data_IF_326372836504
#
_entry.id   IF_326372836504
#
_cell.length_a   1.000
_cell.length_b   1.000
_cell.length_c   1.000
_cell.angle_alpha   90.00
_cell.angle_beta   90.00
_cell.angle_gamma   90.00
#
_symmetry.space_group_name_H-M   'P 1'
#
loop_
_entity.id
_entity.type
_entity.pdbx_description
1 polymer ?
#
# COMPACT_ATOMS: atom_id res chain seq x y z
N UNK A 1 -19.35 12.10 -4.13
CA UNK A 1 -19.00 11.67 -6.16
C UNK A 1 -19.93 12.22 -6.73
N UNK A 2 -18.91 13.09 -7.57
CA UNK A 2 -20.05 14.11 -8.60
C UNK A 2 -19.22 13.18 -10.12
N UNK A 3 -20.06 13.28 -10.80
CA UNK A 3 -19.72 12.74 -12.19
C UNK A 3 -19.64 11.31 -12.60
N UNK A 4 -20.09 10.59 -12.14
CA UNK A 4 -20.59 9.16 -11.72
C UNK A 4 -21.07 8.55 -13.39
N UNK A 5 -20.42 7.93 -14.28
CA UNK A 5 -21.14 7.55 -15.32
C UNK A 5 -22.27 6.46 -14.28
N UNK A 6 -23.98 6.93 -15.70
CA UNK A 6 -25.12 6.22 -15.53
C UNK A 6 -24.93 5.16 -14.88
N UNK A 7 -24.72 4.03 -15.46
CA UNK A 7 -24.85 2.57 -15.73
C UNK A 7 -24.28 2.36 -14.07
N UNK A 8 -23.54 3.23 -13.36
CA UNK A 8 -23.13 2.51 -12.24
C UNK A 8 -24.38 2.23 -10.99
N UNK A 9 -25.44 3.38 -11.56
CA UNK A 9 -26.97 3.31 -10.39
C UNK A 9 -28.03 2.41 -10.90
N UNK A 10 -27.00 1.64 -12.11
CA UNK A 10 -28.20 0.38 -12.28
C UNK A 10 -27.81 -0.98 -11.84
N UNK A 11 -26.75 -0.97 -11.63
CA UNK A 11 -25.99 -2.07 -11.28
C UNK A 11 -27.22 -3.06 -9.88
N UNK A 12 -27.71 -4.42 -9.92
CA UNK A 12 -27.73 -4.55 -8.82
C UNK A 12 -27.51 -4.79 -7.58
N UNK A 13 -27.96 -5.04 -6.02
CA UNK A 13 -27.01 -5.19 -5.12
C UNK A 13 -26.62 -6.37 -4.99
N UNK A 14 -27.49 -7.37 -5.78
CA UNK A 14 -26.71 -9.13 -5.39
C UNK A 14 -26.05 -8.91 -6.50
N UNK A 15 -25.55 -8.48 -7.49
CA UNK A 15 -24.27 -8.47 -8.48
C UNK A 15 -23.09 -7.96 -7.76
N UNK A 16 -23.32 -6.71 -6.58
CA UNK A 16 -22.48 -6.41 -6.26
C UNK A 16 -20.77 -7.47 -5.50
N UNK A 17 -21.30 -8.53 -5.17
CA UNK A 17 -20.14 -9.38 -4.78
C UNK A 17 -19.04 -9.85 -5.90
N UNK A 18 -19.71 -10.23 -6.96
CA UNK A 18 -18.78 -10.76 -7.93
C UNK A 18 -18.78 -9.47 -8.75
N UNK A 19 -19.10 -8.14 -8.92
CA UNK A 19 -18.58 -7.22 -9.35
C UNK A 19 -16.92 -6.76 -8.90
N UNK A 20 -17.24 -6.45 -7.26
CA UNK A 20 -16.31 -6.30 -6.44
C UNK A 20 -15.08 -7.43 -6.61
N UNK A 21 -15.21 -8.89 -7.01
CA UNK A 21 -14.11 -9.92 -7.49
C UNK A 21 -13.83 -9.08 -8.98
N UNK A 22 -14.43 -8.76 -9.95
CA UNK A 22 -14.21 -8.55 -11.72
C UNK A 22 -13.58 -7.70 -11.82
N UNK A 23 -13.94 -6.50 -11.45
CA UNK A 23 -13.29 -5.12 -10.66
C UNK A 23 -12.18 -4.86 -11.56
N UNK A 24 -11.21 -3.98 -12.61
CA UNK A 24 -10.30 -3.87 -12.47
C UNK A 24 -9.50 -2.52 -11.32
N UNK A 25 -8.95 -2.68 -11.08
CA UNK A 25 -8.10 -1.45 -9.88
C UNK A 25 -6.30 -1.62 -9.94
N UNK A 26 -5.66 -0.73 -9.01
CA UNK A 26 -4.68 -0.85 -8.52
C UNK A 26 -4.73 -0.75 -7.63
N UNK A 27 -3.54 -1.02 -7.17
CA UNK A 27 -2.92 -0.95 -5.68
C UNK A 27 -1.58 -0.31 -5.57
N UNK A 28 -2.20 0.70 -4.43
CA UNK A 28 -0.91 2.25 -4.05
C UNK A 28 -0.30 2.24 -2.96
N UNK A 29 -1.12 0.88 -2.23
CA UNK A 29 -0.43 0.56 -0.76
C UNK A 29 -0.08 -0.29 0.08
N UNK A 30 1.09 -1.53 -0.51
CA UNK A 30 1.33 -2.48 -0.26
C UNK A 30 2.95 -2.62 0.29
N UNK A 31 3.06 -3.32 1.26
CA UNK A 31 4.31 -3.42 1.58
C UNK A 31 5.12 -4.98 1.06
N UNK A 32 5.99 -4.96 0.73
CA UNK A 32 6.46 -5.80 -0.11
C UNK A 32 6.57 -7.24 0.77
N UNK A 33 7.21 -6.86 1.97
CA UNK A 33 7.97 -7.83 3.08
C UNK A 33 6.19 -8.30 3.94
N UNK A 34 5.38 -7.25 4.06
CA UNK A 34 3.88 -7.61 4.24
C UNK A 34 2.48 -8.97 3.20
N UNK A 35 4.05 -9.39 2.15
CA UNK A 35 2.86 -9.95 1.32
C UNK A 35 3.84 -11.43 1.94
N UNK A 36 4.63 -11.74 3.02
CA UNK A 36 5.62 -12.97 2.46
C UNK A 36 4.91 -14.27 3.24
N UNK A 37 3.90 -14.55 3.07
CA UNK A 37 3.33 -15.55 3.66
C UNK A 37 3.81 -16.57 4.32
N UNK A 38 3.37 -17.16 5.17
CA UNK A 38 4.15 -17.94 6.09
C UNK A 38 4.61 -19.34 5.40
N UNK A 39 4.10 -19.99 4.20
CA UNK A 39 4.32 -21.36 3.58
C UNK A 39 6.00 -20.54 2.90
N UNK A 40 6.06 -19.19 2.30
CA UNK A 40 7.09 -18.49 1.70
C UNK A 40 8.08 -18.72 2.43
N UNK A 41 7.84 -17.77 3.83
CA UNK A 41 8.80 -17.70 4.82
C UNK A 41 9.53 -18.69 4.89
N UNK A 42 8.42 -20.10 5.53
CA UNK A 42 9.69 -21.64 5.66
C UNK A 42 10.01 -22.02 4.43
N UNK A 43 9.42 -21.49 3.51
CA UNK A 43 10.72 -22.44 2.12
C UNK A 43 12.09 -21.67 1.96
N UNK A 44 11.98 -20.36 2.28
CA UNK A 44 12.93 -19.28 2.20
C UNK A 44 13.85 -19.31 3.51
N UNK A 45 12.96 -19.91 4.84
CA UNK A 45 14.21 -20.27 5.75
C UNK A 45 14.79 -21.68 5.38
N UNK A 46 14.26 -22.75 4.91
CA UNK A 46 14.76 -23.88 5.06
C UNK A 46 15.81 -23.87 3.78
N UNK A 47 15.73 -23.00 2.69
CA UNK A 47 16.92 -22.78 1.60
C UNK A 47 18.10 -22.09 1.95
N UNK A 48 18.14 -20.76 3.08
CA UNK A 48 18.75 -20.36 3.31
C UNK A 48 19.52 -20.37 4.73
N UNK A 49 19.22 -21.36 5.32
CA UNK A 49 19.27 -21.93 6.88
C UNK A 49 19.25 -21.33 7.99
N UNK A 50 18.11 -20.38 7.71
CA UNK A 50 17.71 -19.81 9.07
C UNK A 50 16.64 -20.38 10.23
N UNK A 51 16.84 -20.08 11.26
CA UNK A 51 15.80 -20.81 12.24
C UNK A 51 14.84 -19.66 12.44
N UNK A 52 13.81 -20.20 12.12
CA UNK A 52 13.07 -19.93 12.82
C UNK A 52 12.39 -20.11 13.91
N UNK A 53 11.49 -18.74 14.66
CA UNK A 53 11.09 -18.95 16.08
C UNK A 53 9.83 -19.75 16.02
N UNK A 54 8.78 -20.56 15.20
CA UNK A 54 8.26 -21.06 14.97
C UNK A 54 8.57 -22.76 14.70
N UNK A 55 7.47 -23.45 15.42
CA UNK A 55 7.82 -24.70 14.64
C UNK A 55 7.22 -25.07 13.43
N UNK A 56 6.10 -24.28 13.61
CA UNK A 56 5.00 -24.73 11.97
C UNK A 56 4.83 -23.36 11.45
N UNK A 57 4.31 -23.13 9.78
CA UNK A 57 3.56 -22.55 9.46
C UNK A 57 1.83 -22.38 10.33
N UNK A 58 1.29 -23.58 10.73
CA UNK A 58 0.11 -23.14 12.02
C UNK A 58 0.72 -22.61 12.83
N UNK A 59 1.53 -22.54 13.49
CA UNK A 59 2.07 -21.66 14.97
C UNK A 59 2.34 -20.47 14.86
N UNK A 60 3.19 -20.17 13.37
CA UNK A 60 3.17 -18.89 12.79
C UNK A 60 1.82 -17.84 12.43
N UNK A 61 0.61 -18.84 11.80
CA UNK A 61 -0.50 -18.28 11.28
C UNK A 61 -0.92 -17.61 13.00
N UNK A 62 -1.12 -18.10 13.88
CA UNK A 62 -1.87 -18.45 15.22
C UNK A 62 -1.02 -17.44 15.80
N UNK A 63 -0.06 -16.78 15.84
CA UNK A 63 0.97 -15.79 16.28
C UNK A 63 0.42 -14.32 15.91
N UNK A 64 0.14 -14.32 14.64
CA UNK A 64 -1.01 -13.16 13.60
C UNK A 64 -2.00 -12.65 14.51
N UNK A 65 -1.56 -12.21 15.78
CA UNK A 65 -2.67 -11.25 16.86
C UNK A 65 -2.09 -10.10 17.27
N UNK A 66 -2.48 -9.12 16.89
CA UNK A 66 -1.84 -7.63 17.49
C UNK A 66 -2.46 -7.00 17.73
N UNK A 67 -2.21 -5.93 18.91
CA UNK A 67 -3.03 -5.01 20.14
C UNK A 67 -2.33 -3.88 18.87
N UNK A 68 -1.59 -3.34 18.71
CA UNK A 68 -1.41 -2.12 17.89
C UNK A 68 -0.40 -2.39 16.88
N UNK A 69 0.42 -0.75 15.83
CA UNK A 69 1.54 -1.27 15.05
C UNK A 69 2.69 -2.06 15.24
N UNK A 70 2.97 -1.88 16.83
CA UNK A 70 4.23 -1.90 17.07
C UNK A 70 4.06 -3.50 17.23
N UNK A 71 3.25 -3.60 18.17
CA UNK A 71 3.22 -5.23 18.16
C UNK A 71 3.00 -6.36 16.96
N UNK A 72 2.83 -5.40 15.78
CA UNK A 72 2.97 -6.10 14.31
C UNK A 72 4.38 -5.91 13.76
N UNK A 73 4.93 -4.62 14.09
CA UNK A 73 5.91 -4.78 13.33
C UNK A 73 7.35 -5.65 14.04
N UNK A 74 7.17 -5.83 15.35
CA UNK A 74 7.70 -6.53 16.15
C UNK A 74 7.82 -8.44 15.47
N UNK A 75 6.86 -9.00 14.86
CA UNK A 75 6.96 -10.16 14.23
C UNK A 75 6.99 -9.89 12.89
N UNK A 76 6.68 -8.79 12.04
CA UNK A 76 7.20 -8.24 10.74
C UNK A 76 8.72 -8.54 10.59
N UNK A 77 9.45 -7.99 11.23
CA UNK A 77 11.02 -7.55 11.00
C UNK A 77 11.71 -8.63 11.57
N UNK A 78 11.48 -9.88 12.59
CA UNK A 78 11.54 -11.40 12.49
C UNK A 78 11.67 -12.13 11.45
N UNK A 79 10.24 -12.13 10.50
CA UNK A 79 9.86 -12.76 9.46
C UNK A 79 10.95 -11.90 8.18
N UNK A 80 11.35 -10.97 8.13
CA UNK A 80 12.17 -10.48 6.68
C UNK A 80 13.90 -10.98 7.04
N UNK A 81 14.44 -11.52 7.84
CA UNK A 81 15.69 -12.41 8.32
C UNK A 81 15.54 -13.38 7.22
N UNK A 82 14.63 -14.27 6.48
CA UNK A 82 14.80 -15.36 5.87
C UNK A 82 15.02 -14.58 4.38
N UNK A 83 15.14 -13.27 4.19
CA UNK A 83 15.37 -13.01 2.64
C UNK A 83 16.71 -12.83 2.91
N UNK A 84 17.75 -13.30 1.81
CA UNK A 84 19.01 -13.19 1.58
C UNK A 84 19.58 -12.63 0.49
N UNK A 85 18.66 -13.25 -0.71
CA UNK A 85 19.44 -12.90 -1.65
C UNK A 85 18.74 -12.29 -2.51
N UNK A 86 18.80 -11.85 -3.71
CA UNK A 86 18.51 -11.42 -4.96
C UNK A 86 17.13 -12.13 -5.37
N UNK A 87 17.22 -13.38 -5.61
CA UNK A 87 15.93 -14.24 -5.66
C UNK A 87 15.13 -14.45 -4.61
N UNK A 88 15.36 -14.37 -3.42
CA UNK A 88 14.51 -14.18 -2.36
C UNK A 88 13.18 -12.93 -2.76
N UNK A 89 13.94 -12.31 -2.94
CA UNK A 89 13.03 -10.86 -3.04
C UNK A 89 12.49 -10.61 -4.54
N UNK A 90 12.99 -11.28 -5.43
CA UNK A 90 12.41 -11.54 -6.62
C UNK A 90 10.97 -12.84 -6.28
N UNK A 91 11.10 -14.23 -5.59
CA UNK A 91 10.45 -14.79 -5.15
C UNK A 91 9.12 -14.34 -4.43
N UNK A 92 9.58 -13.20 -3.67
CA UNK A 92 8.47 -12.86 -2.75
C UNK A 92 7.44 -11.57 -4.16
N UNK A 93 8.09 -10.73 -4.32
CA UNK A 93 7.39 -10.05 -5.21
C UNK A 93 6.76 -10.60 -6.09
N UNK A 94 7.54 -11.92 -6.91
CA UNK A 94 6.34 -12.55 -8.16
C UNK A 94 5.10 -13.44 -7.56
N UNK A 95 5.29 -14.30 -5.86
CA UNK A 95 4.22 -14.12 -5.69
C UNK A 95 3.62 -13.64 -5.11
N UNK A 96 3.61 -12.15 -4.66
CA UNK A 96 2.51 -11.02 -4.56
C UNK A 96 2.06 -11.25 -5.88
N UNK A 97 2.54 -10.93 -7.30
CA UNK A 97 2.07 -10.40 -8.34
C UNK A 97 1.11 -11.18 -8.39
N UNK A 98 1.44 -12.76 -8.17
CA UNK A 98 0.63 -13.85 -8.48
C UNK A 98 -0.99 -13.36 -8.14
N UNK A 99 -0.64 -13.10 -6.62
CA UNK A 99 -1.90 -12.97 -6.18
C UNK A 99 -3.07 -11.53 -6.54
N UNK A 100 -1.82 -10.84 -7.21
CA UNK A 100 -2.82 -9.15 -7.10
C UNK A 100 -3.17 -9.47 -8.75
N UNK A 101 -2.56 -10.24 -9.33
CA UNK A 101 -3.41 -10.79 -10.91
C UNK A 101 -4.97 -11.26 -10.83
N UNK A 102 -4.97 -12.63 -10.08
CA UNK A 102 -6.43 -12.90 -8.92
C UNK A 102 -7.15 -11.78 -9.08
N UNK A 103 -6.40 -10.80 -8.13
CA UNK A 103 -7.65 -9.70 -7.92
C UNK A 103 -7.53 -8.81 -8.56
N UNK A 104 -7.53 -9.30 -10.44
CA UNK A 104 -7.92 -8.27 -10.77
C UNK A 104 -6.84 -6.92 -10.78
N UNK A 105 -5.89 -6.88 -10.36
CA UNK A 105 -5.12 -5.53 -9.91
C UNK A 105 -4.09 -5.22 -11.68
N UNK A 106 -4.21 -4.39 -12.27
CA UNK A 106 -3.63 -4.21 -13.31
C UNK A 106 -2.41 -3.07 -13.18
N UNK A 107 -2.31 -2.56 -11.85
CA UNK A 107 -1.18 -1.48 -11.79
C UNK A 107 -0.79 -1.89 -10.27
N UNK A 108 0.49 -2.01 -9.83
CA UNK A 108 0.74 -1.87 -7.93
C UNK A 108 1.80 -0.87 -8.58
N UNK A 109 2.01 -0.02 -6.81
CA UNK A 109 3.00 0.85 -6.91
C UNK A 109 3.53 0.13 -5.09
N UNK A 110 4.26 -0.51 -5.23
CA UNK A 110 4.51 -1.44 -4.48
C UNK A 110 5.88 -0.64 -2.88
N UNK A 111 5.54 -0.94 -1.90
CA UNK A 111 6.16 -0.17 -0.77
C UNK A 111 7.78 -1.17 -0.49
N UNK A 112 9.09 -0.87 -0.29
CA UNK A 112 9.72 -1.99 0.47
C UNK A 112 10.79 -0.56 1.26
N UNK A 113 11.26 -0.72 2.21
CA UNK A 113 12.68 -0.44 2.98
C UNK A 113 14.05 -0.94 2.64
N UNK A 114 14.79 -0.36 2.52
CA UNK A 114 16.40 -1.11 2.49
C UNK A 114 17.34 -1.43 3.82
N UNK A 115 16.73 -0.57 5.04
CA UNK A 115 17.11 -0.50 6.39
C UNK A 115 16.96 -1.60 6.75
N UNK A 116 15.80 -2.45 6.78
CA UNK A 116 15.83 -3.19 7.46
C UNK A 116 16.80 -4.39 7.19
N UNK A 117 16.77 -4.32 5.62
CA UNK A 117 17.57 -5.35 5.42
C UNK A 117 19.32 -5.22 5.51
N UNK A 118 19.84 -3.41 5.74
CA UNK A 118 21.22 -3.38 5.49
C UNK A 118 21.46 -3.38 6.72
N UNK A 119 20.57 -3.27 8.03
CA UNK A 119 20.53 -3.63 9.34
C UNK A 119 21.30 -5.04 9.97
N UNK A 120 21.06 -5.65 8.73
CA UNK A 120 21.27 -7.05 8.76
C UNK A 120 22.33 -7.90 7.70
N UNK A 121 22.95 -6.64 7.46
CA UNK A 121 24.12 -6.98 6.53
C UNK A 121 23.75 -7.41 5.17
N UNK A 122 23.12 -6.93 4.35
CA UNK A 122 22.66 -6.95 3.25
C UNK A 122 22.89 -5.76 2.31
N UNK A 123 23.04 -5.61 1.12
CA UNK A 123 23.31 -4.32 0.18
C UNK A 123 22.10 -4.18 -0.63
N UNK A 124 21.86 -2.58 -0.21
CA UNK A 124 20.62 -2.02 -1.21
C UNK A 124 20.25 -2.73 -2.37
N UNK A 125 21.76 -3.11 -2.63
CA UNK A 125 21.81 -3.20 -4.05
C UNK A 125 20.80 -4.54 -4.19
N UNK A 126 20.77 -5.80 -3.36
CA UNK A 126 20.90 -7.08 -3.00
C UNK A 126 18.89 -6.94 -3.46
N UNK A 127 18.65 -6.28 -2.35
CA UNK A 127 16.55 -5.53 -2.44
C UNK A 127 16.04 -5.21 -3.60
N UNK A 128 16.73 -3.89 -4.10
CA UNK A 128 16.72 -3.29 -5.40
C UNK A 128 16.54 -3.93 -6.74
N UNK A 129 17.39 -4.94 -7.03
CA UNK A 129 17.91 -5.65 -8.12
C UNK A 129 16.92 -6.82 -7.99
N UNK A 130 16.76 -6.98 -6.75
CA UNK A 130 15.74 -8.81 -6.92
C UNK A 130 14.05 -8.35 -7.15
N UNK A 131 13.40 -6.79 -6.21
CA UNK A 131 12.25 -6.70 -6.96
C UNK A 131 12.15 -5.72 -8.06
N UNK A 132 13.20 -4.85 -8.56
CA UNK A 132 12.97 -4.63 -9.84
C UNK A 132 13.06 -6.05 -10.83
N UNK A 133 14.07 -6.71 -10.68
CA UNK A 133 13.22 -7.49 -11.38
C UNK A 133 12.13 -8.30 -11.83
N UNK A 134 11.61 -8.46 -10.69
CA UNK A 134 10.23 -9.04 -10.65
C UNK A 134 9.32 -7.68 -11.46
N UNK A 135 9.53 -6.77 -11.19
CA UNK A 135 8.69 -5.83 -11.71
C UNK A 135 8.92 -5.79 -13.14
N UNK A 136 10.23 -5.68 -13.21
CA UNK A 136 10.45 -5.86 -15.12
C UNK A 136 9.32 -7.02 -15.80
N UNK A 137 9.36 -8.08 -14.98
CA UNK A 137 8.95 -9.33 -15.66
C UNK A 137 7.66 -9.41 -15.72
N UNK A 138 6.48 -8.41 -14.87
CA UNK A 138 5.58 -8.20 -14.01
C UNK A 138 4.20 -7.91 -15.67
N UNK A 139 4.34 -7.56 -16.80
CA UNK A 139 3.89 -7.15 -17.78
C UNK A 139 3.75 -9.06 -18.33
N UNK A 140 5.00 -9.42 -19.00
CA UNK A 140 4.66 -10.73 -19.49
C UNK A 140 4.08 -12.01 -18.58
N UNK A 141 4.42 -12.04 -17.28
CA UNK A 141 4.08 -13.23 -16.49
C UNK A 141 2.54 -12.69 -15.92
N UNK A 142 2.25 -11.21 -15.59
CA UNK A 142 1.19 -11.44 -14.87
C UNK A 142 -0.33 -10.08 -15.76
N UNK A 143 0.11 -9.87 -16.48
CA UNK A 143 -0.33 -8.86 -17.63
C UNK A 143 -0.71 -7.48 -16.64
N UNK A 144 0.07 -7.05 -15.93
CA UNK A 144 -0.05 -6.41 -15.07
C UNK A 144 1.41 -5.43 -14.76
N UNK A 145 1.33 -4.15 -14.27
CA UNK A 145 2.66 -3.25 -14.56
C UNK A 145 3.05 -2.92 -12.93
N UNK A 146 3.98 -2.79 -12.56
CA UNK A 146 4.83 -2.79 -11.16
C UNK A 146 5.36 -1.54 -11.02
N UNK A 147 5.81 -0.88 -10.02
CA UNK A 147 6.93 0.34 -9.69
C UNK A 147 7.42 0.27 -8.21
N UNK A 148 8.13 0.71 -8.08
CA UNK A 148 9.05 0.57 -6.48
C UNK A 148 9.20 1.60 -6.20
N UNK A 149 8.59 2.10 -4.37
CA UNK A 149 8.79 2.95 -3.99
C UNK A 149 9.37 2.50 -2.52
N UNK A 150 10.84 3.37 -2.34
CA UNK A 150 11.64 3.33 -1.34
C UNK A 150 11.03 3.95 -0.17
N UNK A 151 10.85 3.31 1.31
CA UNK A 151 10.27 3.87 2.10
C UNK A 151 11.12 4.24 3.77
N UNK A 152 11.29 5.14 3.94
CA UNK A 152 12.21 5.62 5.08
C UNK A 152 11.46 5.06 5.99
N UNK A 153 12.39 4.36 7.42
CA UNK A 153 11.99 4.06 8.52
C UNK A 153 11.69 5.30 9.35
N UNK A 154 10.64 6.04 9.67
CA UNK A 154 10.24 7.01 10.60
C UNK A 154 10.86 7.00 12.19
N UNK A 155 11.00 5.71 12.48
CA UNK A 155 11.55 5.38 13.67
C UNK A 155 13.21 5.68 14.27
N UNK A 156 13.50 5.71 12.81
CA UNK A 156 15.02 6.01 12.75
C UNK A 156 15.36 7.44 12.28
N UNK A 157 16.70 7.71 12.75
CA UNK A 157 16.68 9.61 12.21
C UNK A 157 17.20 9.92 10.69
N UNK A 158 16.93 11.06 10.52
CA UNK A 158 16.66 11.71 9.01
C UNK A 158 18.56 11.48 8.59
N UNK A 159 19.10 11.40 9.51
CA UNK A 159 20.75 10.89 8.63
C UNK A 159 20.91 9.41 8.39
N UNK A 160 19.84 8.88 8.68
CA UNK A 160 20.13 7.04 8.18
C UNK A 160 18.91 7.03 7.08
N UNK A 161 17.83 8.03 7.02
CA UNK A 161 17.20 8.14 6.09
C UNK A 161 18.14 8.77 4.95
N UNK A 162 19.30 9.60 5.19
CA UNK A 162 20.03 10.08 4.30
C UNK A 162 21.02 9.21 3.17
N UNK A 163 21.36 8.59 4.50
CA UNK A 163 22.26 7.18 4.22
C UNK A 163 21.89 5.95 3.04
N UNK A 164 20.37 5.85 3.57
CA UNK A 164 19.42 4.73 2.82
C UNK A 164 19.65 5.56 1.65
N UNK A 165 19.11 7.03 1.30
CA UNK A 165 18.98 7.47 0.15
C UNK A 165 20.23 7.56 -0.78
N UNK A 166 21.24 7.78 -0.24
CA UNK A 166 22.62 7.69 -0.87
C UNK A 166 22.91 6.19 -1.20
N UNK A 167 22.71 5.22 -0.55
CA UNK A 167 22.89 3.86 -1.04
C UNK A 167 21.70 3.55 -2.34
N UNK A 168 21.01 3.99 -2.49
CA UNK A 168 20.08 3.87 -3.36
C UNK A 168 19.98 4.53 -4.70
N UNK A 169 21.04 6.18 -4.87
CA UNK A 169 21.28 6.76 -5.96
C UNK A 169 21.72 6.21 -7.03
N UNK A 170 22.80 5.17 -6.90
CA UNK A 170 22.97 4.28 -8.14
C UNK A 170 22.42 3.15 -8.92
N UNK A 171 21.25 3.51 -8.39
CA UNK A 171 19.84 2.00 -8.86
C UNK A 171 18.49 3.24 -9.00
N UNK A 172 18.65 4.80 -8.54
CA UNK A 172 17.88 5.39 -9.23
C UNK A 172 16.75 5.18 -9.99
N UNK A 173 17.11 4.75 -11.41
CA UNK A 173 16.33 4.25 -12.58
C UNK A 173 15.30 3.25 -12.01
N UNK A 174 15.39 2.77 -10.91
CA UNK A 174 14.26 1.63 -10.51
C UNK A 174 13.59 1.50 -10.01
N UNK A 175 13.26 3.44 -9.02
CA UNK A 175 12.45 3.44 -8.36
C UNK A 175 11.71 4.86 -8.51
N UNK A 176 10.64 4.97 -8.43
CA UNK A 176 9.78 5.75 -8.58
C UNK A 176 9.54 6.74 -8.03
N UNK A 177 9.65 6.10 -6.61
CA UNK A 177 9.41 7.20 -5.39
C UNK A 177 9.89 6.83 -4.00
N UNK A 178 10.14 7.95 -3.12
CA UNK A 178 9.91 8.13 -1.77
C UNK A 178 9.17 8.38 -1.10
N UNK A 179 9.12 7.39 0.21
CA UNK A 179 8.02 7.02 1.01
C UNK A 179 8.65 7.08 2.54
N UNK A 180 7.41 7.01 3.52
CA UNK A 180 8.04 7.36 4.93
C UNK A 180 6.95 6.58 5.36
N UNK A 181 7.36 5.50 6.35
CA UNK A 181 6.80 4.44 6.42
C UNK A 181 7.35 4.08 8.01
N UNK A 182 7.00 2.84 8.95
CA UNK A 182 6.87 2.61 10.48
C UNK A 182 6.15 2.93 11.73
N UNK A 183 6.53 3.32 12.53
CA UNK A 183 5.69 3.39 14.05
C UNK A 183 5.88 4.73 13.72
N UNK A 184 4.80 5.29 13.98
CA UNK A 184 4.11 6.95 13.21
C UNK A 184 3.83 7.59 14.32
N UNK A 185 3.25 7.49 15.81
CA UNK A 185 3.82 8.26 17.50
C UNK A 185 4.88 8.13 17.59
N UNK A 186 4.88 9.59 18.14
CA UNK A 186 6.29 10.31 18.23
C UNK A 186 7.08 10.39 17.16
N UNK A 187 7.32 9.90 15.94
CA UNK A 187 7.91 10.63 15.05
C UNK A 187 7.51 11.43 13.59
N UNK A 188 6.61 12.62 14.01
CA UNK A 188 6.10 13.40 12.99
C UNK A 188 7.20 13.29 11.98
N UNK A 189 6.30 13.50 10.43
CA UNK A 189 7.08 13.90 9.33
C UNK A 189 7.94 14.81 9.05
N UNK A 190 7.75 16.02 9.68
CA UNK A 190 8.80 17.14 9.39
C UNK A 190 10.43 16.62 9.87
N UNK A 191 10.61 15.91 11.00
CA UNK A 191 11.72 14.94 11.08
C UNK A 191 12.30 14.99 9.78
N UNK A 192 11.60 14.74 8.74
CA UNK A 192 12.82 14.13 7.28
C UNK A 192 12.45 15.24 6.54
N UNK A 193 12.01 16.53 7.02
CA UNK A 193 11.87 17.57 5.88
C UNK A 193 13.28 17.49 5.04
N UNK A 194 14.44 17.61 5.38
CA UNK A 194 15.42 17.98 4.35
C UNK A 194 15.59 16.75 3.07
N UNK A 195 15.55 15.58 3.94
CA UNK A 195 15.40 14.36 3.25
C UNK A 195 14.87 14.55 1.72
N UNK A 196 13.55 14.75 2.03
CA UNK A 196 12.61 14.74 1.38
C UNK A 196 12.60 15.81 0.49
N UNK A 197 13.32 16.97 1.03
CA UNK A 197 13.27 18.42 0.17
C UNK A 197 14.68 18.08 -1.11
N UNK A 198 15.78 16.87 -0.96
CA UNK A 198 16.65 15.97 -1.76
C UNK A 198 16.32 15.42 -2.37
N UNK A 199 14.90 14.29 -1.91
CA UNK A 199 14.27 13.41 -2.87
C UNK A 199 13.63 13.87 -3.92
N UNK A 200 13.07 14.89 -3.93
CA UNK A 200 12.15 16.13 -4.65
C UNK A 200 13.49 16.66 -5.25
N UNK A 201 13.87 17.05 -5.45
CA UNK A 201 15.30 17.32 -6.36
C UNK A 201 15.79 16.80 -6.87
N UNK A 202 15.68 15.42 -6.77
CA UNK A 202 15.93 14.21 -7.23
C UNK A 202 15.40 13.67 -8.18
N UNK A 203 13.97 14.76 -8.63
CA UNK A 203 12.86 14.02 -9.07
C UNK A 203 12.02 12.67 -9.01
N UNK A 204 11.99 12.41 -7.72
CA UNK A 204 11.21 11.46 -7.30
C UNK A 204 10.00 11.70 -7.23
N UNK A 205 8.89 10.87 -7.15
CA UNK A 205 7.67 11.22 -6.52
C UNK A 205 7.62 10.53 -5.06
N UNK A 206 6.56 11.56 -4.39
CA UNK A 206 6.84 11.71 -2.63
C UNK A 206 5.60 10.97 -2.08
N UNK A 207 5.20 10.29 -1.36
CA UNK A 207 3.97 9.75 -0.48
C UNK A 207 4.96 9.48 1.05
N UNK A 208 3.46 9.69 1.85
CA UNK A 208 4.11 9.36 3.11
C UNK A 208 3.01 9.20 4.42
N UNK A 209 3.25 7.76 5.01
CA UNK A 209 2.25 7.58 5.78
C UNK A 209 2.35 8.62 7.12
N UNK A 210 0.76 8.84 7.07
CA UNK A 210 0.14 9.87 8.35
C UNK A 210 -1.18 9.96 8.26
N UNK A 211 -1.93 10.13 9.52
CA UNK A 211 -2.88 10.14 10.34
C UNK A 211 -3.81 8.14 10.05
N UNK A 212 -3.01 7.49 10.70
CA UNK A 212 -3.06 5.89 10.49
C UNK A 212 -3.39 5.87 12.21
N UNK A 213 -2.16 6.17 13.16
CA UNK A 213 -2.97 6.01 14.52
C UNK A 213 -2.29 7.74 14.81
N UNK A 214 -1.79 8.41 14.08
CA UNK A 214 -0.63 9.75 14.30
C UNK A 214 -2.30 10.64 13.97
N UNK A 215 -1.90 12.01 14.34
CA UNK A 215 -3.11 12.85 14.45
C UNK A 215 -3.09 13.62 13.28
N UNK A 216 -4.17 14.53 12.87
CA UNK A 216 -4.73 15.09 11.93
C UNK A 216 -3.10 16.24 11.57
N UNK A 217 -2.56 16.89 12.38
CA UNK A 217 -1.26 17.41 12.27
C UNK A 217 -0.30 16.85 11.24
N UNK A 218 -0.38 15.29 11.25
CA UNK A 218 0.88 14.56 10.48
C UNK A 218 0.64 14.86 9.13
N UNK A 219 -0.91 14.67 8.67
CA UNK A 219 -1.32 15.33 7.54
C UNK A 219 -0.73 16.18 6.96
N UNK A 220 -1.26 17.41 8.00
CA UNK A 220 -0.57 18.75 7.67
C UNK A 220 1.07 18.68 7.42
N UNK A 221 1.27 18.41 8.24
CA UNK A 221 2.90 18.35 8.10
C UNK A 221 3.60 17.22 7.11
N UNK A 222 3.13 16.09 6.43
CA UNK A 222 3.43 15.57 5.49
C UNK A 222 3.23 16.24 4.09
N UNK A 223 2.10 17.01 3.85
CA UNK A 223 1.66 17.88 2.93
C UNK A 223 2.57 18.78 2.75
N UNK A 224 2.69 19.99 3.83
CA UNK A 224 3.36 21.35 3.96
C UNK A 224 4.53 21.66 4.29
N UNK A 225 4.99 20.12 4.30
CA UNK A 225 6.32 20.55 5.16
C UNK A 225 7.27 18.67 3.73
N UNK A 226 6.64 17.87 4.26
CA UNK A 226 7.57 17.03 3.23
C UNK A 226 6.89 17.64 1.37
N UNK A 227 6.07 18.10 1.30
CA UNK A 227 5.04 18.08 -0.15
C UNK A 227 5.00 16.69 -1.05
N UNK A 228 4.56 16.18 0.05
CA UNK A 228 4.14 14.70 -0.94
C UNK A 228 3.19 15.02 -1.31
N UNK A 229 2.63 13.80 -2.59
CA UNK A 229 1.51 14.04 -3.83
C UNK A 229 0.73 13.19 -3.31
N UNK A 230 0.84 12.32 -2.51
CA UNK A 230 -0.17 11.25 -2.00
C UNK A 230 0.21 11.45 -0.37
N UNK A 231 -1.05 10.65 0.81
CA UNK A 231 -1.17 10.36 1.95
C UNK A 231 -1.07 8.85 1.65
N UNK A 232 -0.68 7.86 2.85
CA UNK A 232 -0.86 6.82 2.92
C UNK A 232 -1.25 6.73 4.41
N UNK A 233 -2.29 5.66 4.25
CA UNK A 233 -4.28 5.77 5.02
C UNK A 233 -4.75 7.08 5.45
N UNK A 234 -4.28 8.04 5.81
CA UNK A 234 -4.85 9.69 5.85
C UNK A 234 -6.47 9.32 7.08
N UNK A 235 -6.82 7.96 7.45
CA UNK A 235 -8.19 7.68 7.84
C UNK A 235 -8.44 9.00 9.17
N UNK A 236 -7.22 9.30 9.70
CA UNK A 236 -7.96 10.30 10.99
C UNK A 236 -7.92 11.94 10.36
N UNK A 237 -7.82 12.17 9.15
CA UNK A 237 -8.37 13.25 8.40
C UNK A 237 -9.66 13.59 8.97
N UNK A 238 -10.42 12.63 8.96
CA UNK A 238 -11.43 12.92 9.59
C UNK A 238 -12.17 13.56 10.70
N UNK A 239 -11.25 14.02 11.46
CA UNK A 239 -11.40 14.78 12.56
C UNK A 239 -10.86 15.74 12.75
N UNK A 240 -10.37 16.39 11.40
CA UNK A 240 -10.26 17.74 11.13
C UNK A 240 -10.74 18.41 9.71
N UNK A 241 -11.87 19.20 9.85
CA UNK A 241 -13.02 19.90 9.02
C UNK A 241 -11.73 20.64 7.82
N UNK A 242 -11.05 21.33 8.19
CA UNK A 242 -10.18 22.44 7.42
C UNK A 242 -9.54 21.13 6.54
N UNK A 243 -8.68 19.92 7.39
CA UNK A 243 -7.87 19.26 6.20
C UNK A 243 -8.68 18.30 5.51
N UNK A 244 -10.05 18.29 5.75
CA UNK A 244 -10.75 17.54 4.93
C UNK A 244 -11.03 18.02 3.50
N UNK A 245 -11.55 19.65 3.89
CA UNK A 245 -11.69 20.89 2.55
C UNK A 245 -10.79 20.69 2.02
N UNK A 246 -9.18 20.56 2.58
CA UNK A 246 -8.03 20.47 1.62
C UNK A 246 -7.44 19.26 0.69
N UNK A 247 -7.78 18.31 1.48
CA UNK A 247 -8.07 16.65 0.66
C UNK A 247 -8.93 16.91 -0.71
N UNK A 248 -9.85 17.63 -0.57
CA UNK A 248 -10.58 17.36 -1.37
C UNK A 248 -10.73 18.07 -2.55
N UNK A 249 -10.36 19.85 -1.97
CA UNK A 249 -10.07 20.77 -2.72
C UNK A 249 -8.37 20.73 -3.57
N UNK A 250 -7.45 20.18 -3.46
CA UNK A 250 -6.03 19.45 -3.88
C UNK A 250 -6.40 18.65 -4.23
N UNK A 251 -7.20 17.80 -4.34
CA UNK A 251 -7.66 16.46 -4.43
C UNK A 251 -6.54 15.28 -4.15
N UNK A 252 -6.00 15.47 -2.90
CA UNK A 252 -4.97 15.02 -2.15
C UNK A 252 -5.40 13.36 -2.33
N UNK A 253 -4.85 12.29 -2.78
CA UNK A 253 -5.08 10.67 -2.24
C UNK A 253 -5.15 10.66 -1.03
N UNK A 254 -5.91 9.62 -0.62
CA UNK A 254 -5.34 8.57 0.51
C UNK A 254 -5.32 7.63 0.08
N UNK A 255 -4.24 6.67 0.23
CA UNK A 255 -4.58 4.95 0.55
C UNK A 255 -4.87 4.22 1.65
N UNK A 256 -6.33 4.27 1.72
CA UNK A 256 -6.93 3.71 2.76
C UNK A 256 -6.49 2.00 3.04
N UNK A 257 -6.29 1.62 4.13
CA UNK A 257 -5.99 0.04 4.39
C UNK A 257 -6.93 -0.70 5.30
N UNK A 258 -8.05 -0.90 4.61
CA UNK A 258 -9.75 -1.10 6.05
C UNK A 258 -9.08 -2.35 6.60
N UNK A 259 -8.47 -3.55 6.20
CA UNK A 259 -7.65 -4.56 7.18
C UNK A 259 -7.28 -4.34 8.11
N UNK A 260 -5.59 -3.79 7.41
CA UNK A 260 -4.66 -3.30 8.41
C UNK A 260 -5.95 -2.19 9.48
N UNK A 261 -6.48 -1.41 9.67
CA UNK A 261 -7.13 -0.93 10.03
C UNK A 261 -7.76 -0.93 11.41
N UNK A 262 -8.41 -2.00 11.29
CA UNK A 262 -8.95 -3.29 11.60
C UNK A 262 -8.57 -3.99 12.82
N UNK A 263 -6.85 -4.90 12.01
CA UNK A 263 -6.45 -5.33 12.78
C UNK A 263 -5.43 -4.34 13.65
N UNK A 264 -4.92 -3.41 13.41
CA UNK A 264 -4.05 -2.73 14.14
C UNK A 264 -4.91 -1.72 15.24
N UNK A 265 -5.97 -2.16 15.22
CA UNK A 265 -7.22 -1.46 16.36
C UNK A 265 -6.91 0.08 16.37
N UNK A 266 -7.01 0.59 14.79
CA UNK A 266 -7.64 2.00 14.24
C UNK A 266 -8.92 2.18 14.27
N UNK A 267 -9.71 1.07 14.06
CA UNK A 267 -10.93 1.03 14.18
C UNK A 267 -11.14 -0.38 14.99
N UNK A 268 -12.26 -0.29 15.75
CA UNK A 268 -12.98 -1.26 16.65
C UNK A 268 -13.71 -2.78 15.33
N UNK A 269 -14.26 -2.06 14.98
CA UNK A 269 -15.15 -2.90 13.56
C UNK A 269 -15.15 -2.27 12.50
N UNK A 270 -15.16 -3.17 11.14
CA UNK A 270 -14.97 -2.43 9.82
C UNK A 270 -16.02 -1.60 9.47
N UNK A 271 -17.47 -2.05 10.65
CA UNK A 271 -18.52 -1.28 10.80
C UNK A 271 -18.30 0.27 11.11
N UNK A 272 -17.37 0.71 11.79
CA UNK A 272 -17.07 2.27 12.34
C UNK A 272 -16.08 2.50 10.99
N UNK A 273 -15.86 1.71 10.67
CA UNK A 273 -14.54 2.34 9.15
C UNK A 273 -14.96 3.70 8.54
N UNK A 274 -14.17 4.50 8.60
CA UNK A 274 -14.53 6.28 7.94
C UNK A 274 -14.37 6.05 6.25
N UNK A 275 -14.07 4.81 5.78
CA UNK A 275 -13.96 5.54 4.09
C UNK A 275 -15.50 5.49 3.56
N UNK A 276 -16.14 5.08 3.56
CA UNK A 276 -17.57 5.75 3.17
C UNK A 276 -17.78 7.03 3.37
N UNK A 277 -17.71 7.45 4.60
CA UNK A 277 -17.64 8.92 5.10
C UNK A 277 -16.61 9.62 4.10
N UNK A 278 -15.68 9.51 3.72
CA UNK A 278 -14.48 10.13 3.42
C UNK A 278 -14.83 10.23 1.86
N UNK A 279 -15.26 9.22 0.94
CA UNK A 279 -15.96 9.33 -0.08
C UNK A 279 -16.86 10.16 -0.32
N UNK A 280 -17.88 10.09 0.57
CA UNK A 280 -19.26 10.90 0.72
C UNK A 280 -18.89 12.41 0.66
N UNK A 281 -17.93 12.67 1.44
CA UNK A 281 -16.85 14.14 1.48
C UNK A 281 -16.92 14.68 0.32
N UNK A 282 -16.13 13.59 -0.36
CA UNK A 282 -15.54 14.08 -1.59
C UNK A 282 -14.25 13.54 -1.67
N UNK A 283 -13.57 13.32 -0.71
CA UNK A 283 -12.23 12.88 -0.64
C UNK A 283 -11.72 11.46 -2.03
N UNK A 284 -10.40 11.83 -2.46
CA UNK A 284 -9.89 10.95 -3.18
C UNK A 284 -9.21 9.40 -2.93
N UNK A 285 -10.33 8.45 -1.72
CA UNK A 285 -9.43 7.55 -1.33
C UNK A 285 -9.65 6.51 -2.47
N UNK A 286 -8.75 5.61 -1.81
CA UNK A 286 -8.79 4.42 -2.34
C UNK A 286 -8.45 2.95 -1.24
N UNK A 287 -8.55 1.80 -1.63
CA UNK A 287 -8.65 1.01 -0.89
C UNK A 287 -7.17 -0.09 -1.62
N UNK A 288 -6.65 -0.84 -0.68
CA UNK A 288 -5.00 -1.20 -0.49
C UNK A 288 -5.34 -2.48 0.86
N UNK A 289 -3.86 -3.37 0.43
CA UNK A 289 -4.33 -4.48 1.43
C UNK A 289 -2.67 -4.27 2.49
N UNK A 290 -2.01 -3.22 2.40
CA UNK A 290 -1.17 -3.17 3.27
C UNK A 290 0.39 -4.23 3.64
N UNK A 291 -0.40 -4.89 4.70
CA UNK A 291 0.29 -6.34 4.89
C UNK A 291 -0.53 -7.26 4.51
N UNK A 292 -0.63 -7.70 3.69
CA UNK A 292 -1.91 -8.64 2.95
C UNK A 292 -1.61 -9.99 3.74
N UNK A 293 -0.58 -10.63 3.92
CA UNK A 293 -0.19 -11.75 4.53
C UNK A 293 -0.47 -11.53 6.34
N UNK A 294 -0.70 -10.90 6.66
CA UNK A 294 -0.53 -10.11 7.96
C UNK A 294 -1.55 -10.13 8.68
N UNK A 295 -2.57 -9.15 7.89
CA UNK A 295 -3.93 -8.34 8.34
C UNK A 295 -5.12 -9.22 7.51
N UNK A 296 -5.08 -10.19 7.32
CA UNK A 296 -5.97 -10.85 6.76
C UNK A 296 -6.71 -11.56 5.20
N UNK A 297 -5.96 -10.89 4.70
CA UNK A 297 -6.37 -10.93 2.72
C UNK A 297 -5.71 -9.72 1.85
N UNK A 298 -5.86 -10.09 0.66
CA UNK A 298 -5.11 -8.86 -0.33
C UNK A 298 -6.63 -8.19 -0.67
N UNK A 299 -6.00 -7.34 -1.66
CA UNK A 299 -7.06 -6.75 -2.33
C UNK A 299 -8.50 -6.84 -2.44
N UNK A 300 -9.15 -7.81 -2.98
CA UNK A 300 -10.77 -8.21 -3.18
C UNK A 300 -10.88 -8.54 -1.54
N UNK A 301 -10.51 -9.25 -0.84
CA UNK A 301 -10.83 -9.30 0.24
C UNK A 301 -11.16 -8.33 1.64
N UNK A 302 -9.96 -6.84 1.00
CA UNK A 302 -10.23 -5.62 1.61
C UNK A 302 -11.57 -4.91 1.07
N UNK A 303 -11.66 -5.56 -0.65
CA UNK A 303 -13.11 -4.78 -0.89
C UNK A 303 -14.10 -5.41 -0.46
N UNK A 304 -14.04 -7.16 -0.43
CA UNK A 304 -15.34 -7.67 -0.01
C UNK A 304 -15.52 -7.52 1.58
N UNK A 305 -14.67 -7.12 2.30
CA UNK A 305 -15.14 -6.99 3.65
C UNK A 305 -15.55 -6.13 4.33
N UNK A 306 -15.23 -5.15 3.65
CA UNK A 306 -15.65 -3.46 3.97
C UNK A 306 -17.09 -2.95 3.51
N UNK A 307 -16.96 -3.88 2.38
CA UNK A 307 -18.40 -3.74 1.37
C UNK A 307 -19.57 -4.75 2.11
N UNK A 308 -19.43 -5.65 2.94
CA UNK A 308 -20.08 -6.46 3.57
C UNK A 308 -20.30 -6.03 5.24
N UNK A 309 -19.46 -4.93 6.00
CA UNK A 309 -19.48 -4.21 6.43
C UNK A 309 -20.38 -2.37 6.63
N UNK A 310 -19.89 -1.93 5.42
CA UNK A 310 -20.66 -0.65 5.33
C UNK A 310 -21.37 -0.86 3.88
N UNK A 311 -22.61 -0.03 3.70
CA UNK A 311 -23.72 0.25 3.56
C UNK A 311 -23.12 1.10 2.08
N UNK A 312 -22.22 0.47 1.20
CA UNK A 312 -21.66 0.65 -0.16
C UNK A 312 -22.36 0.37 -0.97
N UNK A 313 -22.35 1.24 -2.09
CA UNK A 313 -22.87 0.52 -3.37
C UNK A 313 -21.83 0.37 -4.52
N UNK A 314 -22.72 -0.12 -5.46
CA UNK A 314 -21.59 -0.11 -6.96
C UNK A 314 -21.06 1.37 -7.32
N UNK A 315 -21.70 2.27 -7.27
CA UNK A 315 -20.99 4.13 -7.33
C UNK A 315 -20.12 3.75 -6.37
N UNK A 316 -19.81 3.59 -5.17
CA UNK A 316 -19.02 2.97 -4.50
C UNK A 316 -17.52 2.81 -4.95
N UNK A 317 -17.76 1.62 -5.61
CA UNK A 317 -16.83 0.43 -5.43
C UNK A 317 -16.08 1.05 -6.79
N UNK A 318 -16.76 1.80 -8.28
CA UNK A 318 -16.37 2.38 -9.35
C UNK A 318 -15.86 3.44 -8.81
N UNK A 319 -15.64 4.58 -7.71
CA UNK A 319 -15.28 5.69 -7.44
C UNK A 319 -13.72 5.38 -6.95
N UNK A 320 -13.66 4.05 -5.99
CA UNK A 320 -13.05 3.75 -5.50
C UNK A 320 -11.60 2.91 -6.09
N UNK A 321 -12.12 1.96 -7.33
CA UNK A 321 -11.42 1.53 -8.79
C UNK A 321 -10.80 2.60 -9.58
N UNK A 322 -11.67 3.43 -9.61
CA UNK A 322 -11.47 4.54 -10.79
C UNK A 322 -10.30 5.93 -9.77
N UNK A 323 -10.40 6.06 -8.67
CA UNK A 323 -9.46 6.79 -7.64
C UNK A 323 -8.25 5.90 -7.87
N UNK A 324 -8.41 4.83 -7.63
CA UNK A 324 -7.04 4.36 -7.66
C UNK A 324 -5.74 4.27 -9.21
N UNK A 325 -6.69 4.11 -10.35
CA UNK A 325 -5.67 4.78 -11.42
C UNK A 325 -5.84 6.58 -11.51
N UNK A 326 -6.58 7.00 -10.71
CA UNK A 326 -6.42 8.10 -10.79
C UNK A 326 -5.21 9.40 -9.70
N UNK A 327 -4.78 8.22 -9.06
CA UNK A 327 -3.93 8.36 -7.90
C UNK A 327 -2.59 7.88 -8.16
N UNK A 328 -2.50 7.08 -9.22
CA UNK A 328 -1.13 6.38 -9.62
C UNK A 328 -0.31 6.93 -10.17
N UNK A 329 0.91 6.60 -9.85
CA UNK A 329 1.88 7.35 -10.72
C UNK A 329 2.23 7.29 -12.11
N UNK A 330 1.06 6.49 -13.14
CA UNK A 330 1.46 6.19 -14.64
C UNK A 330 0.76 6.81 -15.12
N UNK A 331 1.22 7.06 -16.49
CA UNK A 331 1.18 7.77 -17.41
C UNK A 331 -0.26 7.59 -17.90
N UNK A 332 -1.00 8.71 -18.51
CA UNK A 332 -1.97 9.03 -19.01
C UNK A 332 -2.77 8.36 -19.70
N UNK A 333 -1.34 7.49 -20.96
CA UNK A 333 -2.41 6.98 -21.28
C UNK A 333 -2.57 5.43 -21.23
N UNK A 334 -1.98 4.88 -20.44
CA UNK A 334 -1.88 3.76 -19.25
C UNK A 334 -3.46 3.93 -18.74
N UNK A 335 -3.58 4.76 -18.29
CA UNK A 335 -4.31 5.35 -17.28
C UNK A 335 -5.62 5.27 -17.74
N UNK A 336 -5.74 5.84 -18.57
CA UNK A 336 -7.14 6.18 -20.10
C UNK A 336 -7.68 4.85 -20.53
N UNK A 337 -6.51 3.71 -20.63
CA UNK A 337 -6.43 2.04 -20.63
C UNK A 337 -7.05 1.62 -19.94
N UNK A 338 -6.90 1.72 -18.63
CA UNK A 338 -6.88 1.29 -17.28
C UNK A 338 -8.77 1.64 -16.85
N UNK A 339 -9.08 2.81 -17.13
CA UNK A 339 -9.83 3.06 -17.11
C UNK A 339 -11.24 2.60 -17.88
N UNK A 340 -10.72 2.80 -19.18
CA UNK A 340 -11.69 2.14 -20.34
C UNK A 340 -12.02 0.59 -19.93
N UNK A 341 -11.08 -0.28 -18.99
CA UNK A 341 -11.23 -1.49 -18.87
C UNK A 341 -12.07 -1.42 -17.71
N UNK A 342 -12.30 -0.62 -17.13
CA UNK A 342 -13.34 -0.51 -15.51
C UNK A 342 -14.52 -0.17 -16.10
N UNK A 343 -14.85 0.75 -17.17
CA UNK A 343 -16.04 1.13 -17.55
C UNK A 343 -16.54 -0.04 -18.20
N UNK A 344 -15.67 -0.64 -19.18
CA UNK A 344 -16.12 -1.82 -19.85
C UNK A 344 -17.12 -3.56 -18.97
N UNK A 345 -16.29 -3.41 -17.63
CA UNK A 345 -16.75 -4.31 -16.65
C UNK A 345 -18.31 -3.57 -16.32
N UNK A 346 -17.62 -2.64 -15.76
CA UNK A 346 -19.23 -2.15 -15.11
C UNK A 346 -20.69 -2.24 -16.09
N UNK A 347 -20.50 -1.78 -16.86
CA UNK A 347 -21.38 -1.85 -18.13
C UNK A 347 -21.97 -2.73 -18.46
N UNK A 348 -21.07 -4.22 -18.57
CA UNK A 348 -21.57 -5.41 -18.15
C UNK A 348 -22.29 -6.25 -16.88
N UNK A 349 -22.51 -5.35 -16.39
CA UNK A 349 -23.23 -5.83 -14.48
C UNK A 349 -24.48 -4.89 -14.47
N UNK A 350 -24.75 -3.63 -15.25
CA UNK A 350 -25.44 -2.49 -15.52
C UNK A 350 -27.19 -3.20 -15.89
#
# INVERSE_FOLDING_TARGET
>A
MRNLPSFVHHIPAQRLPDLLQRMPKAELHMHIEGSLEPELMFAMAARNGVALPYPSVQALREAYVFDNLQSFLDIYHAGTLVLKTEQDFYDMASAYMARAQADQVLHTEIFFDTQTHTGHGLSAEVVINGLHRACADAPARFGMTASLILCFLRHLSEAEAFECLEQALPLRDKILGIGLASSEVGHPPEKFARVFARARELGFRLVAHAGEEGPPAYIWSALDVLKVERIDHGVRAIEDAALMQRLVQDRVPLTVCPLSNLKLRVVDTLAQHHLQRLLDAGVMATVNSDDPAYFGGYLNENFSQTFAALPMTAAHAYALARNSFDASFIDEGARRGHVAQLDAVFESFA
#
